data_IF_834591013588
#
_entry.id   IF_834591013588
#
_cell.length_a   1.000
_cell.length_b   1.000
_cell.length_c   1.000
_cell.angle_alpha   90.00
_cell.angle_beta   90.00
_cell.angle_gamma   90.00
#
_symmetry.space_group_name_H-M   'P 1'
#
loop_
_entity.id
_entity.type
_entity.pdbx_description
1 polymer ?
#
# COMPACT_ATOMS: atom_id res chain seq x y z
N UNK A 1 1.14 17.27 10.96
CA UNK A 1 1.14 16.75 9.53
C UNK A 1 0.41 15.14 9.28
N UNK A 2 0.92 14.09 10.38
CA UNK A 2 0.39 12.82 10.09
C UNK A 2 -1.18 12.70 10.31
N UNK A 3 -2.32 13.21 11.16
CA UNK A 3 -2.83 13.83 11.17
C UNK A 3 -4.21 14.38 10.29
N UNK A 4 -3.32 15.00 9.56
CA UNK A 4 -4.00 15.78 8.72
C UNK A 4 -4.84 14.25 7.61
N UNK A 5 -3.38 13.55 7.54
CA UNK A 5 -3.17 12.95 6.30
C UNK A 5 -4.25 11.88 6.80
N UNK A 6 -4.16 11.07 8.02
CA UNK A 6 -5.31 10.35 8.87
C UNK A 6 -7.09 10.64 8.56
N UNK A 7 -7.07 12.20 8.72
CA UNK A 7 -7.74 12.74 8.24
C UNK A 7 -8.94 12.99 7.29
N UNK A 8 -8.02 13.00 6.09
CA UNK A 8 -8.34 12.58 4.77
C UNK A 8 -8.05 11.33 4.20
N UNK A 9 -7.83 10.03 4.81
CA UNK A 9 -8.11 9.03 4.45
C UNK A 9 -9.59 8.65 5.23
N UNK A 10 -9.61 8.96 6.55
CA UNK A 10 -11.14 8.74 6.94
C UNK A 10 -12.42 9.49 6.28
N UNK A 11 -11.93 10.54 5.58
CA UNK A 11 -12.64 11.45 4.62
C UNK A 11 -12.91 10.92 3.13
N UNK A 12 -11.88 10.04 2.62
CA UNK A 12 -12.13 9.17 1.69
C UNK A 12 -11.11 10.67 0.23
N UNK A 13 -10.47 11.72 0.86
CA UNK A 13 -9.73 12.18 -0.03
C UNK A 13 -8.96 11.48 -0.52
N UNK A 14 -8.67 12.38 -2.11
CA UNK A 14 -7.12 12.44 -2.71
C UNK A 14 -6.16 12.63 -1.94
N UNK A 15 -5.40 11.12 -1.74
CA UNK A 15 -4.11 11.95 -1.04
C UNK A 15 -3.09 11.74 -2.36
N UNK A 16 -2.53 12.74 -2.02
CA UNK A 16 -1.32 13.40 -3.33
C UNK A 16 -0.68 14.15 -2.98
N UNK A 17 0.30 15.18 -3.20
CA UNK A 17 1.34 16.22 -2.71
C UNK A 17 0.59 17.93 -2.77
N UNK A 18 -0.47 17.50 -4.33
CA UNK A 18 -1.30 18.64 -4.27
C UNK A 18 -2.42 19.00 -3.04
N UNK A 19 -3.47 17.60 -3.09
CA UNK A 19 -4.16 17.78 -2.06
C UNK A 19 -3.63 17.74 -0.71
N UNK A 20 -2.92 16.96 0.16
CA UNK A 20 -2.20 17.50 1.24
C UNK A 20 -1.66 19.12 1.59
N UNK A 21 -1.06 19.45 0.32
CA UNK A 21 -0.19 20.65 0.60
C UNK A 21 -1.92 21.54 0.43
N UNK A 22 -2.61 21.44 0.15
CA UNK A 22 -3.84 22.35 0.22
C UNK A 22 -4.73 22.22 1.39
N UNK A 23 -5.07 20.90 1.96
CA UNK A 23 -5.68 20.62 3.34
C UNK A 23 -4.72 21.19 4.79
N UNK A 24 -3.56 20.52 4.35
CA UNK A 24 -2.36 20.65 5.35
C UNK A 24 -1.61 22.27 5.55
N UNK A 25 -2.42 23.54 4.77
CA UNK A 25 -1.90 24.55 4.01
C UNK A 25 -0.22 24.38 4.30
N UNK A 26 0.35 23.62 4.19
CA UNK A 26 2.04 23.66 4.01
C UNK A 26 2.26 23.84 1.99
N UNK A 27 3.47 24.47 1.88
CA UNK A 27 4.06 24.23 0.47
C UNK A 27 4.55 22.68 0.64
N UNK A 28 4.31 22.68 -1.01
CA UNK A 28 4.76 21.08 -1.47
C UNK A 28 6.27 20.83 -1.56
N UNK A 29 7.20 21.81 -1.06
CA UNK A 29 8.24 22.15 -1.36
C UNK A 29 8.51 21.39 0.51
N UNK A 30 7.68 21.67 1.42
CA UNK A 30 7.72 21.43 2.43
C UNK A 30 8.05 20.04 2.29
N UNK A 31 6.51 19.54 1.71
CA UNK A 31 6.26 17.46 1.72
C UNK A 31 7.75 16.68 1.55
N UNK A 32 7.86 17.67 0.24
CA UNK A 32 9.42 16.58 -0.14
C UNK A 32 10.31 17.03 0.84
N UNK A 33 11.07 17.62 1.52
CA UNK A 33 11.79 17.86 2.32
C UNK A 33 12.06 16.96 3.54
N UNK A 34 10.63 16.14 3.70
CA UNK A 34 10.48 15.65 4.83
C UNK A 34 10.23 14.01 4.50
N UNK A 35 11.13 13.39 4.89
CA UNK A 35 11.57 12.23 3.85
C UNK A 35 10.07 10.86 4.08
N UNK A 36 9.80 11.33 5.76
CA UNK A 36 9.09 10.21 6.01
C UNK A 36 7.62 10.94 6.03
N UNK A 37 7.19 12.42 5.97
CA UNK A 37 6.22 12.48 5.23
C UNK A 37 6.15 12.11 3.36
N UNK A 38 6.87 12.73 3.05
CA UNK A 38 6.79 12.14 1.98
C UNK A 38 6.56 10.64 1.10
N UNK A 39 7.50 9.68 2.11
CA UNK A 39 7.05 8.50 1.89
C UNK A 39 5.77 8.17 2.05
N UNK A 40 4.80 8.13 3.31
CA UNK A 40 3.62 8.65 3.87
C UNK A 40 2.63 8.42 2.80
N UNK A 41 2.70 10.02 2.26
CA UNK A 41 1.69 10.41 1.19
C UNK A 41 1.96 9.86 -0.44
N UNK A 42 3.56 8.98 -0.71
CA UNK A 42 3.37 7.83 -1.60
C UNK A 42 2.75 6.76 -1.66
N UNK A 43 3.18 6.28 -0.24
CA UNK A 43 2.79 4.72 0.19
C UNK A 43 0.98 4.67 -0.14
N UNK A 44 0.52 5.67 0.78
CA UNK A 44 -1.44 5.92 0.70
C UNK A 44 -1.90 6.66 -1.03
N UNK A 45 -0.86 7.34 -1.58
CA UNK A 45 -1.42 7.34 -2.88
C UNK A 45 -1.42 6.18 -4.05
N UNK A 46 -0.41 5.29 -3.82
CA UNK A 46 -0.78 3.91 -4.11
C UNK A 46 -1.84 3.22 -3.89
N UNK A 47 -2.09 3.14 -2.75
CA UNK A 47 -3.14 2.38 -1.71
C UNK A 47 -4.52 3.00 -2.86
N UNK A 48 -4.32 4.31 -3.01
CA UNK A 48 -5.73 4.87 -3.68
C UNK A 48 -5.81 4.62 -4.93
N UNK A 49 -4.79 4.58 -6.05
CA UNK A 49 -4.98 4.36 -7.35
C UNK A 49 -5.57 3.02 -7.73
N UNK A 50 -5.86 1.76 -6.93
CA UNK A 50 -6.56 1.19 -7.14
C UNK A 50 -8.30 1.22 -6.87
N UNK A 51 -8.69 2.36 -5.87
CA UNK A 51 -9.78 2.73 -5.12
C UNK A 51 -10.73 3.44 -5.96
N UNK A 52 -9.77 4.49 -6.10
CA UNK A 52 -10.72 6.06 -7.16
C UNK A 52 -11.42 5.34 -8.07
N UNK A 53 -11.18 4.24 -9.06
CA UNK A 53 -11.82 3.99 -10.51
C UNK A 53 -12.98 3.06 -9.32
N UNK A 54 -13.27 2.54 -8.53
CA UNK A 54 -14.85 2.20 -8.14
C UNK A 54 -15.29 3.09 -7.58
N UNK A 55 -15.29 4.04 -7.44
CA UNK A 55 -16.13 4.94 -6.80
C UNK A 55 -16.70 5.94 -7.80
N UNK A 56 -15.94 5.76 -9.37
CA UNK A 56 -16.51 6.44 -10.43
C UNK A 56 -17.42 5.36 -11.55
N UNK A 57 -16.73 4.29 -10.94
CA UNK A 57 -17.33 2.94 -11.38
C UNK A 57 -19.13 2.98 -10.74
N UNK A 58 -19.02 3.05 -9.68
CA UNK A 58 -20.42 3.07 -9.08
C UNK A 58 -21.66 4.06 -9.57
N UNK A 59 -21.31 4.84 -10.37
CA UNK A 59 -22.32 5.96 -11.17
C UNK A 59 -22.49 5.29 -12.33
N UNK A 60 -21.71 4.93 -12.83
CA UNK A 60 -21.95 3.97 -14.48
C UNK A 60 -22.01 2.33 -14.45
N UNK A 61 -22.71 1.38 -14.28
CA UNK A 61 -23.07 0.04 -14.49
C UNK A 61 -24.49 -0.44 -15.17
N UNK A 62 -24.08 -1.29 -16.19
CA UNK A 62 -24.85 -2.22 -16.46
C UNK A 62 -24.21 -3.76 -16.00
N UNK A 63 -25.35 -4.37 -16.00
CA UNK A 63 -24.48 -5.99 -14.63
C UNK A 63 -23.14 -6.62 -15.52
N UNK A 64 -23.20 -6.37 -17.22
CA UNK A 64 -21.59 -6.75 -17.90
C UNK A 64 -20.04 -6.19 -17.05
N UNK A 65 -20.82 -4.82 -16.82
CA UNK A 65 -19.22 -4.28 -16.45
C UNK A 65 -19.54 -4.90 -14.63
N UNK A 66 -20.33 -5.13 -13.85
CA UNK A 66 -20.03 -5.52 -12.66
C UNK A 66 -19.14 -6.74 -12.49
N UNK A 67 -19.33 -8.27 -13.60
CA UNK A 67 -18.94 -8.93 -13.52
C UNK A 67 -17.08 -8.70 -14.52
N UNK A 68 -17.01 -7.39 -15.29
CA UNK A 68 -15.51 -7.40 -15.45
C UNK A 68 -15.02 -7.34 -13.80
N UNK A 69 -15.49 -5.77 -13.47
CA UNK A 69 -14.98 -5.30 -12.41
C UNK A 69 -14.73 -6.91 -10.91
N UNK A 70 -15.72 -7.50 -10.78
CA UNK A 70 -15.81 -8.79 -9.70
C UNK A 70 -14.50 -9.84 -10.00
N UNK A 71 -14.06 -10.04 -11.55
CA UNK A 71 -13.12 -10.94 -12.32
C UNK A 71 -11.83 -10.15 -12.12
N UNK A 72 -11.54 -8.97 -12.32
CA UNK A 72 -10.71 -8.31 -12.01
C UNK A 72 -10.08 -8.04 -10.20
N UNK A 73 -10.65 -7.66 -9.64
CA UNK A 73 -10.55 -7.98 -8.04
C UNK A 73 -10.44 -9.52 -7.70
N UNK A 74 -11.35 -10.35 -8.23
CA UNK A 74 -10.81 -11.69 -7.89
C UNK A 74 -9.31 -12.03 -8.21
N UNK A 75 -8.37 -11.57 -9.62
CA UNK A 75 -7.71 -12.14 -10.06
C UNK A 75 -6.39 -10.99 -9.30
N UNK A 76 -7.05 -9.58 -8.66
CA UNK A 76 -5.83 -8.93 -8.11
C UNK A 76 -5.72 -9.84 -6.79
N UNK A 77 -6.67 -10.34 -6.05
CA UNK A 77 -7.21 -11.23 -4.69
C UNK A 77 -6.01 -12.05 -4.75
N UNK A 78 -6.03 -12.83 -6.09
CA UNK A 78 -5.26 -14.52 -5.94
C UNK A 78 -3.80 -14.14 -6.57
N UNK A 79 -3.31 -13.11 -7.38
CA UNK A 79 -1.82 -12.61 -7.16
C UNK A 79 -1.84 -12.58 -5.75
N UNK A 80 -2.12 -11.72 -5.04
CA UNK A 80 -1.86 -10.93 -3.66
C UNK A 80 -1.35 -12.22 -2.95
N UNK A 81 -2.65 -13.00 -2.70
CA UNK A 81 -2.57 -14.04 -2.02
C UNK A 81 -1.06 -15.15 -2.22
N UNK A 82 -1.21 -15.46 -3.81
CA UNK A 82 0.59 -16.36 -4.19
C UNK A 82 1.72 -15.22 -3.76
N UNK A 83 1.74 -14.14 -4.39
CA UNK A 83 3.00 -13.44 -3.49
C UNK A 83 3.29 -13.55 -1.92
N UNK A 84 1.88 -13.61 -1.08
CA UNK A 84 1.83 -13.58 0.17
C UNK A 84 2.64 -14.99 0.67
N UNK A 85 2.46 -15.59 -0.04
CA UNK A 85 2.74 -17.19 0.41
C UNK A 85 3.83 -17.50 -0.15
N UNK A 86 4.67 -16.46 -1.17
CA UNK A 86 5.75 -16.99 -1.44
C UNK A 86 6.71 -16.24 -0.38
N UNK A 87 6.37 -14.93 -0.18
CA UNK A 87 7.02 -14.30 1.42
C UNK A 87 7.04 -15.12 2.21
N UNK A 88 6.16 -15.75 2.68
CA UNK A 88 6.14 -16.85 3.62
C UNK A 88 6.98 -17.56 3.90
N UNK A 89 7.05 -18.24 2.93
CA UNK A 89 8.02 -19.54 2.40
C UNK A 89 9.38 -18.63 2.60
N UNK A 90 10.03 -17.75 1.71
CA UNK A 90 11.11 -17.37 1.86
C UNK A 90 12.06 -16.85 3.47
N UNK A 91 10.71 -16.34 4.05
CA UNK A 91 11.02 -15.66 5.60
C UNK A 91 10.73 -17.16 6.25
N UNK A 92 10.47 -17.84 6.52
CA UNK A 92 10.91 -19.53 6.55
C UNK A 92 12.17 -19.54 6.78
N UNK A 93 12.58 -19.92 5.10
CA UNK A 93 13.67 -20.51 4.68
C UNK A 93 14.75 -19.97 5.55
N UNK A 94 14.81 -18.51 5.03
CA UNK A 94 15.56 -17.15 5.77
C UNK A 94 15.96 -17.67 7.46
N UNK A 95 15.39 -17.93 7.69
CA UNK A 95 14.79 -17.98 9.43
C UNK A 95 15.04 -19.34 9.79
N UNK A 96 15.18 -20.11 9.10
CA UNK A 96 15.73 -21.48 8.99
C UNK A 96 17.25 -21.46 8.77
N UNK A 97 17.93 -20.67 8.15
CA UNK A 97 19.31 -20.45 7.64
C UNK A 97 20.06 -19.78 8.72
N UNK A 98 19.19 -18.83 9.45
CA UNK A 98 20.16 -18.01 10.32
C UNK A 98 20.00 -19.24 11.48
N UNK A 99 19.33 -19.70 11.44
CA UNK A 99 19.36 -20.73 12.86
C UNK A 99 20.42 -21.63 12.72
N UNK A 100 20.39 -22.24 11.90
CA UNK A 100 21.75 -22.92 11.24
C UNK A 100 23.29 -22.56 11.37
N UNK A 101 23.38 -20.88 10.89
CA UNK A 101 24.52 -20.36 11.00
C UNK A 101 24.97 -19.89 12.12
N UNK A 102 23.81 -19.42 12.91
CA UNK A 102 24.25 -19.25 14.37
C UNK A 102 24.49 -20.48 15.16
N UNK A 103 23.76 -21.54 14.92
CA UNK A 103 24.44 -23.11 15.42
C UNK A 103 25.73 -23.23 14.95
N UNK A 104 26.46 -22.87 13.87
CA UNK A 104 27.50 -23.04 13.80
C UNK A 104 28.45 -21.95 14.55
N UNK A 105 28.11 -21.10 14.63
CA UNK A 105 29.13 -19.76 15.51
C UNK A 105 29.56 -20.29 16.78
N UNK A 106 27.87 -20.73 17.66
CA UNK A 106 28.45 -21.28 18.69
C UNK A 106 29.34 -22.86 19.06
N UNK A 107 29.41 -23.46 18.10
CA UNK A 107 29.93 -24.96 17.97
C UNK A 107 31.53 -24.63 17.81
N UNK A 108 31.58 -23.63 17.11
CA UNK A 108 33.16 -22.87 17.10
C UNK A 108 33.90 -21.85 18.28
N UNK A 109 32.84 -21.60 19.17
CA UNK A 109 33.44 -20.89 20.41
C UNK A 109 33.79 -21.94 21.39
#
# INVERSE_FOLDING_TARGET
MNEVVQLMVKEGQKINFNSVSEKAQVSKAYLYREPLIRKTIEDLRQQQEGIHDFKNIKRRTSDAYKDVIIETLKNKLNLLKYKNKLLESENEHLKTQLKKDLGKVYENL
#
